data_IF_908960757483
#
_entry.id   IF_908960757483
#
_cell.length_a   1.000
_cell.length_b   1.000
_cell.length_c   1.000
_cell.angle_alpha   90.00
_cell.angle_beta   90.00
_cell.angle_gamma   90.00
#
_symmetry.space_group_name_H-M   'P 1'
#
loop_
_entity.id
_entity.type
_entity.pdbx_description
1 polymer ?
#
# COMPACT_ATOMS: atom_id res chain seq x y z
N UNK A 1 -5.05 -5.66 15.24
CA UNK A 1 -4.40 -4.34 14.10
C UNK A 1 -5.61 -3.82 13.58
N UNK A 2 -5.20 -2.23 13.66
CA UNK A 2 -6.65 -1.72 12.90
C UNK A 2 -6.29 -1.77 11.11
N UNK A 3 -7.25 -3.00 10.89
CA UNK A 3 -7.18 -3.30 8.99
C UNK A 3 -8.11 -1.87 8.32
N UNK A 4 -7.20 -0.89 8.13
CA UNK A 4 -7.66 0.15 6.97
C UNK A 4 -6.83 0.25 5.67
N UNK A 5 -7.75 0.68 4.89
CA UNK A 5 -7.81 0.67 3.64
C UNK A 5 -7.70 1.71 3.14
N UNK A 6 -6.93 2.67 3.04
CA UNK A 6 -6.76 4.50 3.29
C UNK A 6 -7.14 5.02 1.50
N UNK A 7 -7.07 3.54 0.87
CA UNK A 7 -7.21 4.00 -1.13
C UNK A 7 -7.38 3.03 -1.76
N UNK A 8 -8.26 3.03 -2.50
CA UNK A 8 -7.90 2.34 -3.73
C UNK A 8 -8.84 2.98 -4.98
N UNK A 9 -7.80 2.90 -6.05
CA UNK A 9 -8.02 4.00 -6.98
C UNK A 9 -7.81 3.09 -8.44
N UNK A 10 -8.44 3.48 -9.49
CA UNK A 10 -7.97 2.86 -10.84
C UNK A 10 -6.96 3.65 -11.48
N UNK A 11 -5.74 3.65 -12.49
CA UNK A 11 -4.90 3.51 -13.06
C UNK A 11 -4.71 2.74 -14.15
N UNK A 12 -4.48 3.37 -15.43
CA UNK A 12 -4.61 2.54 -16.96
C UNK A 12 -5.52 1.49 -17.01
N UNK A 13 -7.01 1.63 -16.27
CA UNK A 13 -7.70 0.52 -16.54
C UNK A 13 -7.26 -0.51 -15.18
N UNK A 14 -6.43 -0.50 -13.96
CA UNK A 14 -6.05 -1.11 -13.50
C UNK A 14 -6.62 -0.96 -12.07
N UNK A 15 -6.42 -1.72 -10.89
CA UNK A 15 -6.69 -1.28 -9.43
C UNK A 15 -5.43 -1.45 -8.71
N UNK A 16 -5.36 -0.46 -7.85
CA UNK A 16 -4.43 -0.33 -7.11
C UNK A 16 -5.47 0.05 -5.43
N UNK A 17 -4.04 -0.12 -4.65
CA UNK A 17 -4.37 -0.11 -3.47
C UNK A 17 -3.28 0.47 -3.00
N UNK A 18 -3.52 1.71 -2.00
CA UNK A 18 -2.47 2.75 -1.58
C UNK A 18 -2.55 2.89 0.30
N UNK A 19 -1.79 3.33 0.82
CA UNK A 19 -2.02 3.46 2.29
C UNK A 19 -0.87 4.44 2.73
N UNK A 20 -1.42 5.28 3.33
CA UNK A 20 -1.07 6.58 3.56
C UNK A 20 -0.70 6.56 5.16
N UNK A 21 0.78 6.82 5.29
CA UNK A 21 1.64 6.98 6.55
C UNK A 21 1.96 7.83 7.19
N UNK A 22 1.64 8.54 8.13
CA UNK A 22 1.90 10.16 8.71
C UNK A 22 3.56 10.09 9.28
N UNK A 23 3.72 8.61 9.59
CA UNK A 23 5.32 8.58 10.12
C UNK A 23 6.67 9.02 9.31
N UNK A 24 7.60 9.78 10.26
CA UNK A 24 8.54 10.40 9.32
C UNK A 24 9.49 9.31 9.20
N UNK A 25 9.69 8.92 7.93
CA UNK A 25 11.03 8.12 7.61
C UNK A 25 12.35 8.66 6.70
N UNK A 26 13.13 8.59 7.21
CA UNK A 26 14.53 8.38 6.01
C UNK A 26 14.67 7.56 5.32
N UNK A 27 15.21 7.84 4.43
CA UNK A 27 15.54 6.62 2.90
C UNK A 27 16.15 5.65 3.39
N UNK A 28 17.38 5.76 4.19
CA UNK A 28 17.30 3.91 4.54
C UNK A 28 16.62 3.14 5.79
N UNK A 29 15.36 3.79 6.13
CA UNK A 29 14.62 3.51 6.94
C UNK A 29 13.15 2.94 5.77
N UNK A 30 13.45 3.24 4.94
CA UNK A 30 12.07 3.01 3.65
C UNK A 30 12.04 1.68 3.43
N UNK A 31 13.09 1.20 3.16
CA UNK A 31 13.08 -0.90 2.78
C UNK A 31 12.80 -1.34 3.97
N UNK A 32 12.89 -0.97 5.25
CA UNK A 32 12.97 -1.90 6.39
C UNK A 32 11.13 -1.45 6.55
N UNK A 33 10.74 -0.52 6.62
CA UNK A 33 9.56 -0.21 6.49
C UNK A 33 8.27 -0.97 5.42
N UNK A 34 8.76 -0.57 4.48
CA UNK A 34 8.25 -1.81 3.28
C UNK A 34 8.11 -3.25 3.28
N UNK A 35 8.97 -3.39 3.88
CA UNK A 35 9.25 -4.95 4.29
C UNK A 35 8.48 -5.31 5.72
N UNK A 36 8.29 -4.29 6.59
CA UNK A 36 7.33 -4.52 7.91
C UNK A 36 5.85 -4.54 7.13
N UNK A 37 5.30 -4.04 6.26
CA UNK A 37 3.92 -3.70 6.09
C UNK A 37 3.75 -4.47 4.68
N UNK A 38 4.51 -5.53 4.08
CA UNK A 38 4.52 -6.29 2.82
C UNK A 38 3.34 -7.19 3.86
N UNK A 39 3.39 -8.44 4.72
CA UNK A 39 1.89 -8.69 4.80
C UNK A 39 0.92 -8.16 5.36
N UNK A 40 0.31 -6.77 5.81
CA UNK A 40 -0.41 -6.12 5.51
C UNK A 40 -0.93 -5.77 4.18
N UNK A 41 0.02 -5.30 3.65
CA UNK A 41 -0.35 -5.32 2.01
C UNK A 41 -1.15 -6.48 1.14
N UNK A 42 -0.32 -7.62 1.51
CA UNK A 42 -1.03 -8.58 1.06
C UNK A 42 -2.65 -8.98 1.56
N UNK A 43 -2.78 -8.83 2.91
CA UNK A 43 -3.94 -8.84 3.68
C UNK A 43 -5.50 -8.12 2.54
N UNK A 44 -4.53 -6.61 2.33
CA UNK A 44 -5.31 -5.73 2.09
C UNK A 44 -5.85 -5.91 0.34
N UNK A 45 -4.61 -6.21 -0.03
CA UNK A 45 -5.32 -7.01 -1.81
C UNK A 45 -5.96 -7.86 -1.64
N UNK A 46 -6.03 -8.95 -0.74
CA UNK A 46 -6.83 -9.39 -0.81
C UNK A 46 -8.48 -9.53 -0.83
N UNK A 47 -8.01 -8.62 -0.05
CA UNK A 47 -9.73 -7.71 0.57
C UNK A 47 -10.23 -7.15 -0.71
N UNK A 48 -9.44 -6.61 -1.12
CA UNK A 48 -9.91 -6.01 -2.18
C UNK A 48 -10.37 -6.67 -3.23
N UNK A 49 -9.69 -7.54 -3.79
CA UNK A 49 -9.94 -8.55 -4.69
C UNK A 49 -10.98 -9.46 -4.52
N UNK A 50 -11.43 -9.76 -3.43
CA UNK A 50 -12.91 -10.12 -3.28
C UNK A 50 -13.76 -9.18 -2.88
N UNK A 51 -13.45 -8.09 -2.92
CA UNK A 51 -14.50 -7.12 -3.09
C UNK A 51 -15.21 -6.58 -4.00
N UNK A 52 -13.90 -6.18 -4.68
CA UNK A 52 -14.35 -6.01 -6.38
C UNK A 52 -14.11 -6.68 -7.40
N UNK A 53 -13.56 -8.01 -7.28
CA UNK A 53 -13.93 -9.02 -8.11
C UNK A 53 -12.89 -8.70 -9.29
N UNK A 54 -11.59 -8.05 -8.70
CA UNK A 54 -10.52 -8.10 -9.81
C UNK A 54 -9.33 -7.51 -8.76
N UNK A 55 -8.50 -8.68 -8.97
CA UNK A 55 -6.65 -8.60 -8.79
C UNK A 55 -6.38 -7.03 -8.26
N UNK A 56 -5.99 -6.79 -7.61
CA UNK A 56 -4.98 -5.34 -7.70
C UNK A 56 -3.79 -5.18 -8.41
N UNK A 57 -3.67 -4.03 -8.92
CA UNK A 57 -2.18 -4.64 -9.74
C UNK A 57 -0.76 -4.28 -8.89
N UNK A 58 -1.48 -3.64 -7.74
CA UNK A 58 0.31 -3.70 -6.38
C UNK A 58 -0.42 -2.68 -5.66
N UNK A 59 0.38 -2.46 -4.83
CA UNK A 59 0.24 -1.73 -3.29
C UNK A 59 1.34 -0.36 -3.67
N UNK A 60 0.81 0.16 -3.03
CA UNK A 60 1.64 1.39 -1.98
C UNK A 60 1.89 1.94 -1.33
N UNK A 61 2.98 2.39 -0.52
CA UNK A 61 2.86 3.18 0.87
C UNK A 61 3.43 4.44 0.28
N UNK A 62 2.47 5.31 0.84
CA UNK A 62 2.53 6.78 0.96
C UNK A 62 2.93 7.70 2.04
N UNK A 63 4.70 7.82 2.22
CA UNK A 63 4.61 8.94 3.56
C UNK A 63 4.67 10.00 2.91
N UNK A 64 3.35 10.65 3.83
CA UNK A 64 3.11 12.09 3.62
C UNK A 64 3.48 13.11 4.16
N UNK A 65 4.39 12.77 5.19
CA UNK A 65 5.70 14.11 5.87
C UNK A 65 6.96 13.72 5.00
N UNK A 66 7.05 12.51 4.47
CA UNK A 66 8.93 12.82 3.27
C UNK A 66 8.01 13.25 1.85
N UNK A 67 6.94 13.19 1.59
CA UNK A 67 6.72 12.98 0.28
C UNK A 67 7.00 11.58 -0.45
N UNK A 68 7.22 10.63 -0.22
CA UNK A 68 7.42 9.10 -0.67
C UNK A 68 6.56 8.72 -0.73
N UNK A 69 6.51 7.77 -2.31
CA UNK A 69 5.27 6.70 -2.46
C UNK A 69 6.38 5.62 -2.53
N UNK A 70 6.09 4.93 -1.52
CA UNK A 70 6.55 3.48 -2.07
C UNK A 70 5.79 2.13 -2.62
N UNK A 71 6.51 1.78 -3.93
CA UNK A 71 5.47 0.06 -4.17
C UNK A 71 5.76 -0.82 -3.38
N UNK A 72 5.25 -1.70 -2.61
CA UNK A 72 5.40 -2.85 -1.82
C UNK A 72 5.43 -3.76 -3.15
N UNK A 73 6.23 -4.54 -3.09
CA UNK A 73 6.39 -5.97 -3.98
C UNK A 73 5.52 -6.95 -3.23
N UNK A 74 5.03 -8.24 -3.13
CA UNK A 74 4.46 -9.40 -3.17
C UNK A 74 4.77 -10.20 -3.95
#
# INVERSE_FOLDING_TARGET
MEGRIDLVYRKDGRLWVADYKSDRVTESEISTRAETYREQARYYMQAVRLGFGEEPAGFKLIFVRSGIAVPVEI
#
